data_IF_212954501872
#
_entry.id   IF_212954501872
#
_cell.length_a   1.000
_cell.length_b   1.000
_cell.length_c   1.000
_cell.angle_alpha   90.00
_cell.angle_beta   90.00
_cell.angle_gamma   90.00
#
_symmetry.space_group_name_H-M   'P 1'
#
loop_
_entity.id
_entity.type
_entity.pdbx_description
1 polymer ?
#
# COMPACT_ATOMS: atom_id res chain seq x y z
N UNK A 1 11.92 20.88 8.91
CA UNK A 1 11.79 21.55 7.33
C UNK A 1 11.01 20.81 6.80
N UNK A 2 10.47 19.43 7.14
CA UNK A 2 8.80 19.13 6.54
C UNK A 2 7.95 19.63 6.84
N UNK A 3 7.39 19.56 8.64
CA UNK A 3 6.20 20.23 8.82
C UNK A 3 5.71 21.53 7.80
N UNK A 4 6.80 22.69 7.66
CA UNK A 4 6.61 23.86 7.19
C UNK A 4 6.17 23.34 5.87
N UNK A 5 7.23 22.33 5.01
CA UNK A 5 6.78 22.11 4.09
C UNK A 5 5.08 21.82 3.21
N UNK A 6 5.17 20.83 4.17
CA UNK A 6 3.35 19.95 4.70
C UNK A 6 2.44 20.90 4.47
N UNK A 7 2.52 22.13 5.31
CA UNK A 7 2.29 23.34 5.33
C UNK A 7 1.74 23.84 3.79
N UNK A 8 2.94 24.27 3.82
CA UNK A 8 3.38 25.13 2.45
C UNK A 8 2.23 24.58 0.57
N UNK A 9 2.38 23.15 0.91
CA UNK A 9 1.48 22.80 -0.10
C UNK A 9 0.26 21.92 -0.27
N UNK A 10 0.13 22.39 1.12
CA UNK A 10 -1.26 22.08 1.51
C UNK A 10 -1.49 20.27 1.67
N UNK A 11 -0.85 19.55 2.05
CA UNK A 11 -0.76 18.37 2.80
C UNK A 11 -1.98 17.97 3.35
N UNK A 12 -2.15 18.47 4.40
CA UNK A 12 -3.30 18.16 5.72
C UNK A 12 -4.59 18.19 4.61
N UNK A 13 -4.96 19.65 4.29
CA UNK A 13 -6.08 19.50 2.99
C UNK A 13 -6.43 18.39 2.23
N UNK A 14 -5.68 17.38 2.02
CA UNK A 14 -5.49 16.18 1.03
C UNK A 14 -5.98 15.06 2.40
N UNK A 15 -6.27 14.93 3.62
CA UNK A 15 -6.14 14.29 4.41
C UNK A 15 -8.03 13.65 4.05
N UNK A 16 -8.06 12.01 4.12
CA UNK A 16 -9.23 11.42 4.09
C UNK A 16 -10.02 12.15 4.62
N UNK A 17 -11.53 11.75 4.68
CA UNK A 17 -12.26 12.38 5.83
C UNK A 17 -12.38 11.26 6.84
N UNK A 18 -11.86 9.68 6.29
CA UNK A 18 -11.89 8.44 7.17
C UNK A 18 -10.66 8.60 7.86
N UNK A 19 -9.45 9.51 7.47
CA UNK A 19 -8.27 9.09 8.38
C UNK A 19 -8.52 10.00 9.80
N UNK A 20 -8.47 8.88 11.04
CA UNK A 20 -8.40 9.79 12.01
C UNK A 20 -7.00 10.30 12.56
N UNK A 21 -6.31 11.01 11.78
CA UNK A 21 -5.03 11.90 12.09
C UNK A 21 -4.86 12.77 10.43
N UNK A 22 -3.44 14.00 10.66
CA UNK A 22 -3.53 14.44 9.78
C UNK A 22 -2.33 13.90 8.34
N UNK A 23 -2.66 13.76 7.50
CA UNK A 23 -1.23 13.22 6.57
C UNK A 23 0.02 13.85 6.77
N UNK A 24 0.29 14.76 6.78
CA UNK A 24 1.91 14.83 7.41
C UNK A 24 2.01 14.70 8.72
N UNK A 25 1.29 14.23 10.38
CA UNK A 25 1.67 13.38 11.18
C UNK A 25 2.02 12.07 11.18
N UNK A 26 0.81 11.86 9.61
CA UNK A 26 0.86 10.14 9.48
C UNK A 26 2.29 9.66 8.70
N UNK A 27 2.54 10.39 7.92
CA UNK A 27 3.67 10.17 6.66
C UNK A 27 4.73 10.69 7.68
N UNK A 28 4.98 11.60 8.28
CA UNK A 28 6.16 11.52 8.90
C UNK A 28 6.13 10.54 10.29
N UNK A 29 5.54 10.09 10.86
CA UNK A 29 5.51 9.31 11.79
C UNK A 29 5.80 7.86 11.11
N UNK A 30 5.03 7.41 10.08
CA UNK A 30 5.60 6.29 9.27
C UNK A 30 7.29 6.06 8.66
N UNK A 31 7.42 6.80 8.05
CA UNK A 31 8.65 7.61 7.13
C UNK A 31 9.75 8.00 7.91
N UNK A 32 9.75 9.00 8.60
CA UNK A 32 10.50 9.59 9.55
C UNK A 32 11.22 10.75 8.28
N UNK A 33 12.92 10.11 8.11
CA UNK A 33 13.57 10.67 7.04
C UNK A 33 12.62 10.66 5.83
N UNK A 34 12.70 9.62 4.95
CA UNK A 34 12.04 9.22 3.64
C UNK A 34 10.83 10.06 3.65
N UNK A 35 10.46 10.35 4.49
CA UNK A 35 8.94 11.37 4.21
C UNK A 35 9.31 12.82 3.38
N UNK A 36 10.37 13.46 3.42
CA UNK A 36 10.68 14.24 2.63
C UNK A 36 10.58 13.58 0.85
N UNK A 37 11.01 12.92 0.61
CA UNK A 37 10.86 12.08 -0.48
C UNK A 37 9.59 12.01 -1.15
N UNK A 38 8.47 11.67 0.03
CA UNK A 38 7.01 11.43 -0.33
C UNK A 38 6.31 12.90 -0.78
N UNK A 39 6.96 14.32 0.02
CA UNK A 39 6.31 14.88 0.25
C UNK A 39 6.88 16.05 -1.56
N UNK A 40 7.86 16.28 -1.86
CA UNK A 40 9.01 16.43 -3.48
C UNK A 40 7.89 15.84 -4.49
N UNK A 41 7.36 13.99 -4.04
CA UNK A 41 6.47 13.72 -5.08
C UNK A 41 5.20 14.61 -5.52
N UNK A 42 4.97 14.45 -3.91
CA UNK A 42 2.98 14.89 -4.36
C UNK A 42 3.07 16.55 -4.57
N UNK A 43 4.31 17.26 -4.17
CA UNK A 43 4.55 18.90 -4.47
C UNK A 43 4.32 18.72 -6.80
N UNK A 44 5.11 17.65 -7.00
CA UNK A 44 5.35 17.77 -8.50
C UNK A 44 3.78 16.83 -9.13
N UNK A 45 3.81 15.91 -8.43
CA UNK A 45 2.25 15.47 -8.80
C UNK A 45 1.31 15.17 -8.08
N UNK A 46 0.05 16.01 -7.60
CA UNK A 46 -0.83 15.51 -6.58
C UNK A 46 -1.73 14.78 -6.38
N UNK A 47 -1.57 13.88 -7.48
CA UNK A 47 -2.22 12.36 -7.13
C UNK A 47 -1.01 11.58 -6.79
N UNK A 48 -0.50 11.72 -6.39
CA UNK A 48 0.44 11.20 -5.36
C UNK A 48 0.17 10.79 -3.99
N UNK A 49 -0.77 12.13 -3.75
CA UNK A 49 -1.60 12.06 -2.25
C UNK A 49 -2.83 11.53 -2.48
N UNK A 50 -2.92 10.67 -3.68
CA UNK A 50 -4.37 10.01 -3.46
C UNK A 50 -4.47 8.54 -3.03
N UNK A 51 -5.57 8.22 -2.10
CA UNK A 51 -5.86 6.91 -1.42
C UNK A 51 -5.59 5.73 -2.94
N UNK A 52 -4.85 5.15 -2.86
CA UNK A 52 -4.61 3.99 -3.70
C UNK A 52 -5.40 2.85 -3.57
N UNK A 53 -5.19 2.19 -1.99
CA UNK A 53 -5.86 1.67 -1.59
C UNK A 53 -6.51 1.37 -0.17
N UNK A 54 -7.93 1.49 -1.12
CA UNK A 54 -8.75 2.06 -0.14
C UNK A 54 -8.82 1.45 1.71
N UNK A 55 -9.17 0.27 1.36
CA UNK A 55 -8.93 -0.49 3.01
C UNK A 55 -8.32 -0.53 3.60
N UNK A 56 -7.09 -0.05 3.13
CA UNK A 56 -6.03 0.09 3.86
C UNK A 56 -5.48 1.46 4.16
N UNK A 57 -6.19 2.92 3.33
CA UNK A 57 -5.57 4.27 3.11
C UNK A 57 -4.51 4.74 2.76
N UNK A 58 -3.74 2.96 2.02
CA UNK A 58 -2.43 3.40 1.46
C UNK A 58 -2.50 4.21 0.18
N UNK A 59 -1.68 5.37 0.48
CA UNK A 59 -1.20 6.42 -0.72
C UNK A 59 -0.37 5.80 -1.89
N UNK A 60 -0.87 6.46 -3.39
CA UNK A 60 0.21 5.97 -3.83
C UNK A 60 1.51 6.23 -4.03
N UNK A 61 1.64 7.51 -3.04
CA UNK A 61 3.38 8.01 -3.34
C UNK A 61 3.79 6.63 -2.17
N UNK A 62 3.42 6.45 -1.30
CA UNK A 62 3.15 4.96 -0.37
C UNK A 62 3.81 3.74 -1.19
N UNK A 63 3.21 3.66 -2.32
CA UNK A 63 3.42 2.52 -3.11
C UNK A 63 4.88 2.87 -4.09
N UNK A 64 4.29 3.69 -4.46
CA UNK A 64 5.68 4.23 -5.16
C UNK A 64 7.38 4.11 -4.59
N UNK A 65 7.49 4.45 -2.85
CA UNK A 65 7.91 4.44 -2.25
C UNK A 65 8.68 2.81 -1.94
N UNK A 66 7.49 2.48 -1.60
CA UNK A 66 7.84 0.49 -1.54
C UNK A 66 8.60 0.07 -2.18
N UNK A 67 7.83 0.70 -3.94
CA UNK A 67 8.59 -0.08 -5.14
C UNK A 67 10.24 0.17 -5.41
N UNK A 68 10.18 1.06 -5.06
CA UNK A 68 11.86 1.89 -5.09
C UNK A 68 12.66 0.98 -3.99
N UNK A 69 12.03 1.32 -2.83
CA UNK A 69 13.43 1.00 -1.33
C UNK A 69 12.96 0.01 -0.95
N UNK A 70 12.33 -1.53 -1.31
CA UNK A 70 11.56 -2.39 -0.23
C UNK A 70 11.84 -3.56 -1.12
N UNK A 71 12.70 -3.23 -2.08
CA UNK A 71 12.64 -5.16 -3.37
C UNK A 71 11.80 -5.98 -2.73
N UNK A 72 10.55 -5.26 -3.13
CA UNK A 72 9.33 -6.43 -3.50
C UNK A 72 9.38 -7.31 -4.77
N UNK A 73 9.59 -8.50 -4.43
CA UNK A 73 9.82 -10.15 -5.36
C UNK A 73 8.19 -9.76 -5.52
N UNK A 74 7.66 -10.32 -4.62
CA UNK A 74 6.43 -11.09 -4.46
C UNK A 74 5.26 -10.32 -3.59
N UNK A 75 3.83 -10.37 -4.41
CA UNK A 75 2.84 -9.46 -3.29
C UNK A 75 2.84 -9.89 -2.34
N UNK A 76 2.92 -11.04 -1.43
CA UNK A 76 2.82 -11.26 0.04
C UNK A 76 4.26 -10.62 0.71
N UNK A 77 5.26 -10.01 0.03
CA UNK A 77 6.00 -9.05 0.37
C UNK A 77 5.64 -8.01 1.02
N UNK A 78 4.83 -7.37 0.02
CA UNK A 78 4.15 -5.85 0.41
C UNK A 78 3.17 -6.21 1.01
N UNK A 79 1.85 -6.93 0.97
CA UNK A 79 0.67 -7.43 2.07
C UNK A 79 1.12 -7.47 2.89
N UNK A 80 1.91 -8.50 3.61
CA UNK A 80 2.46 -9.27 4.72
C UNK A 80 3.43 -8.29 5.74
N UNK A 81 4.04 -7.87 5.11
CA UNK A 81 5.38 -7.79 5.61
C UNK A 81 5.37 -6.14 5.33
N UNK A 82 5.50 -5.15 5.09
CA UNK A 82 5.69 -3.90 4.54
C UNK A 82 4.44 -3.07 5.01
N UNK A 83 2.64 -3.28 4.40
CA UNK A 83 2.13 -2.60 4.69
C UNK A 83 1.04 -3.34 5.46
N UNK A 84 1.35 -4.63 6.12
CA UNK A 84 -0.10 -5.44 7.05
C UNK A 84 -1.46 -5.64 6.10
N UNK A 85 -1.42 -4.77 5.34
CA UNK A 85 -2.63 -4.55 4.49
C UNK A 85 -3.79 -6.20 4.58
N UNK A 86 -2.96 -7.51 4.49
CA UNK A 86 -3.59 -8.42 4.87
C UNK A 86 -4.43 -8.89 6.15
N UNK A 87 -3.29 -7.98 7.07
CA UNK A 87 -3.88 -8.45 8.36
C UNK A 87 -5.61 -6.98 8.33
N UNK A 88 -6.20 -6.24 7.70
CA UNK A 88 -6.98 -5.22 7.30
C UNK A 88 -8.13 -5.84 6.83
N UNK A 89 -7.67 -6.21 5.51
CA UNK A 89 -8.29 -6.77 4.77
C UNK A 89 -8.58 -8.08 3.88
N UNK A 90 -9.89 -8.50 4.48
CA UNK A 90 -10.11 -10.00 3.60
C UNK A 90 -9.43 -10.32 2.11
N UNK A 91 -9.54 -11.44 1.98
CA UNK A 91 -8.99 -12.15 0.26
C UNK A 91 -10.28 -11.56 -0.38
N UNK A 92 -11.95 -11.82 -0.21
CA UNK A 92 -12.62 -11.37 -0.84
C UNK A 92 -12.80 -9.27 -1.24
N UNK A 93 -11.66 -9.16 -0.68
CA UNK A 93 -12.14 -7.44 -0.49
C UNK A 93 -10.45 -7.39 -1.33
N UNK A 94 -9.37 -7.91 -1.31
CA UNK A 94 -8.13 -8.63 -1.85
C UNK A 94 -8.03 -8.40 -3.41
N UNK A 95 -9.68 -9.08 -3.92
CA UNK A 95 -9.59 -9.65 -4.97
C UNK A 95 -10.24 -8.81 -6.11
N UNK A 96 -10.74 -8.02 -5.16
CA UNK A 96 -11.69 -6.72 -5.51
C UNK A 96 -11.32 -5.48 -5.41
N UNK A 97 -9.98 -5.19 -4.84
CA UNK A 97 -9.49 -4.10 -4.83
C UNK A 97 -8.54 -3.35 -6.26
N UNK A 98 -9.23 -2.68 -6.86
CA UNK A 98 -8.58 -2.39 -8.31
C UNK A 98 -6.98 -1.17 -8.10
N UNK A 99 -7.46 -0.51 -6.93
CA UNK A 99 -6.04 -0.14 -6.12
C UNK A 99 -4.74 -0.91 -5.74
N UNK A 100 -5.31 -1.96 -5.53
CA UNK A 100 -4.12 -3.39 -5.25
C UNK A 100 -3.50 -3.96 -6.68
N UNK A 101 -4.77 -3.86 -7.74
CA UNK A 101 -4.02 -4.36 -8.72
C UNK A 101 -3.26 -3.48 -9.53
N UNK A 102 -3.54 -1.97 -9.50
CA UNK A 102 -2.71 -1.16 -9.75
C UNK A 102 -1.15 -1.42 -9.01
N UNK A 103 -0.98 -1.32 -7.73
CA UNK A 103 -0.02 -1.61 -7.10
C UNK A 103 0.89 -2.81 -7.48
N UNK A 104 0.35 -3.80 -7.70
CA UNK A 104 0.56 -4.88 -8.61
C UNK A 104 1.59 -4.73 -9.71
N UNK A 105 1.08 -3.73 -10.46
CA UNK A 105 1.72 -2.90 -11.99
C UNK A 105 2.78 -2.42 -11.24
N UNK A 106 2.60 -1.68 -11.01
CA UNK A 106 3.60 -0.47 -9.89
C UNK A 106 5.46 -1.36 -9.77
N UNK A 107 4.93 -2.75 -8.50
CA UNK A 107 6.02 -3.51 -8.66
C UNK A 107 6.37 -4.07 -9.34
N UNK A 108 5.59 -4.91 -9.96
CA UNK A 108 5.66 -5.74 -11.03
C UNK A 108 5.87 -5.87 -12.86
N UNK A 109 5.41 -4.61 -12.75
CA UNK A 109 4.73 -4.10 -14.47
C UNK A 109 4.20 -5.25 -14.87
N UNK A 110 4.90 -5.87 -16.07
CA UNK A 110 4.31 -7.18 -17.19
C UNK A 110 4.24 -8.57 -16.50
N UNK A 111 4.93 -8.26 -15.26
CA UNK A 111 4.65 -9.73 -14.33
C UNK A 111 3.48 -9.61 -13.25
N UNK A 112 2.82 -8.21 -13.22
CA UNK A 112 1.73 -8.29 -12.50
C UNK A 112 0.46 -9.17 -12.31
N UNK A 113 0.13 -10.09 -13.43
CA UNK A 113 -0.87 -10.99 -13.82
C UNK A 113 -0.36 -12.03 -12.71
N UNK A 114 1.35 -12.29 -13.30
CA UNK A 114 1.63 -14.01 -12.89
C UNK A 114 1.66 -13.77 -11.66
N UNK A 115 2.17 -12.55 -10.66
CA UNK A 115 2.06 -12.32 -9.35
C UNK A 115 1.05 -12.19 -8.58
N UNK A 116 0.53 -11.67 -9.15
CA UNK A 116 -1.03 -11.58 -8.46
C UNK A 116 -1.73 -12.91 -8.38
N UNK A 117 -1.69 -13.85 -9.43
CA UNK A 117 -1.91 -15.14 -9.45
C UNK A 117 -1.28 -16.21 -8.48
N UNK A 118 0.26 -16.23 -8.59
CA UNK A 118 1.29 -16.31 -7.79
C UNK A 118 0.45 -16.34 -6.38
N UNK A 119 -0.06 -15.22 -5.56
CA UNK A 119 -0.29 -14.74 -3.99
C UNK A 119 -1.44 -15.77 -3.77
N UNK A 120 -2.65 -15.24 -4.76
CA UNK A 120 -3.84 -16.18 -4.27
C UNK A 120 -4.59 -17.64 -4.28
N UNK A 121 -3.39 -17.60 -5.29
CA UNK A 121 -3.02 -19.80 -5.21
C UNK A 121 -2.53 -20.04 -4.42
N UNK A 122 -1.52 -19.69 -3.56
CA UNK A 122 -0.57 -19.75 -2.22
C UNK A 122 -1.76 -19.67 -1.19
N UNK A 123 -2.47 -18.69 -1.25
CA UNK A 123 -3.57 -18.66 -0.08
C UNK A 123 -4.53 -19.97 -0.42
N UNK A 124 -5.00 -19.88 -1.65
CA UNK A 124 -5.87 -21.32 -1.61
C UNK A 124 -5.36 -22.48 -1.39
N UNK A 125 -3.87 -22.85 -1.20
CA UNK A 125 -3.21 -23.78 -1.23
C UNK A 125 -3.52 -24.16 0.63
N UNK A 126 -3.18 -22.64 1.23
CA UNK A 126 -3.03 -22.82 2.77
C UNK A 126 -4.27 -23.02 3.06
N UNK A 127 -5.55 -22.00 2.80
CA UNK A 127 -6.79 -22.41 2.86
C UNK A 127 -7.43 -23.84 3.21
N UNK A 128 -7.17 -24.84 2.40
CA UNK A 128 -7.47 -26.15 1.64
C UNK A 128 -6.40 -26.92 2.45
N UNK A 129 -5.05 -26.84 2.74
CA UNK A 129 -4.34 -27.75 3.83
C UNK A 129 -4.85 -27.43 5.17
N UNK A 130 -5.63 -25.77 5.55
CA UNK A 130 -6.06 -26.18 7.14
C UNK A 130 -7.35 -27.20 6.99
N UNK A 131 -8.28 -27.00 6.26
CA UNK A 131 -9.52 -27.98 6.39
C UNK A 131 -9.14 -29.36 6.72
N UNK A 132 -8.12 -29.62 5.26
CA UNK A 132 -7.97 -31.08 5.81
C UNK A 132 -7.67 -31.12 7.22
N UNK A 133 -6.13 -30.79 8.07
CA UNK A 133 -5.86 -31.15 9.30
C UNK A 133 -7.09 -30.50 10.09
N UNK A 134 -8.28 -30.01 10.03
CA UNK A 134 -9.14 -29.86 10.87
C UNK A 134 -10.22 -30.87 10.89
N UNK A 135 -10.37 -31.98 9.78
CA UNK A 135 -10.82 -32.80 9.60
C UNK A 135 -10.18 -34.57 10.50
N UNK A 136 -9.03 -34.17 10.71
CA UNK A 136 -8.53 -35.04 11.59
C UNK A 136 -8.14 -34.95 13.07
#
# INVERSE_FOLDING_TARGET
AFFREAERIGLDARTSARSSEPLSTRLWRRYGASAQKLLEGIERDPREAEVLIEGAEYLRCEVELAAKQEMIVKLEDFLRRRSKISLVMRREELTRAEGLREACRIFFGNEADARWEEYFRAQDEKASGYDLQATA
#
